data_IF_077276880052
#
_entry.id   IF_077276880052
#
_cell.length_a   1.000
_cell.length_b   1.000
_cell.length_c   1.000
_cell.angle_alpha   90.00
_cell.angle_beta   90.00
_cell.angle_gamma   90.00
#
_symmetry.space_group_name_H-M   'P 1'
#
loop_
_entity.id
_entity.type
_entity.pdbx_description
1 polymer ?
#
# COMPACT_ATOMS: atom_id res chain seq x y z
N UNK A 1 -0.87 20.88 10.12
CA UNK A 1 -1.88 19.85 10.54
C UNK A 1 -1.42 19.32 11.90
N UNK A 2 -0.34 17.94 12.29
CA UNK A 2 0.18 17.52 13.29
C UNK A 2 0.28 17.98 14.83
N UNK A 3 0.81 19.64 14.82
CA UNK A 3 0.72 20.48 15.45
C UNK A 3 -0.34 20.88 16.01
N UNK A 4 -0.89 21.25 15.58
CA UNK A 4 -3.19 21.55 15.17
C UNK A 4 -3.74 20.60 16.22
N UNK A 5 -3.17 19.17 15.57
CA UNK A 5 -3.92 18.00 16.30
C UNK A 5 -3.12 17.97 17.75
N UNK A 6 -1.99 18.23 17.98
CA UNK A 6 -0.88 18.37 19.32
C UNK A 6 -1.90 19.10 19.83
N UNK A 7 -2.25 20.31 19.95
CA UNK A 7 -2.37 21.62 20.47
C UNK A 7 -4.01 20.91 20.76
N UNK A 8 -4.75 21.01 19.87
CA UNK A 8 -6.33 19.87 20.56
C UNK A 8 -5.92 18.79 21.29
N UNK A 9 -5.27 17.93 21.55
CA UNK A 9 -4.94 16.87 22.16
C UNK A 9 -4.78 16.89 23.34
N UNK A 10 -3.30 18.58 23.89
CA UNK A 10 -3.26 18.86 25.08
C UNK A 10 -4.53 19.53 25.30
N UNK A 11 -5.17 20.10 24.69
CA UNK A 11 -6.41 20.92 25.24
C UNK A 11 -7.53 19.33 26.10
N UNK A 12 -7.37 18.44 24.99
CA UNK A 12 -8.64 17.17 25.56
C UNK A 12 -8.29 16.79 26.86
N UNK A 13 -6.75 16.37 27.01
CA UNK A 13 -5.73 16.03 28.11
C UNK A 13 -6.19 16.94 29.46
N UNK A 14 -6.22 18.11 29.07
CA UNK A 14 -6.40 19.14 30.38
C UNK A 14 -7.80 19.03 30.42
N UNK A 15 -8.57 18.82 29.48
CA UNK A 15 -10.39 18.99 30.12
C UNK A 15 -10.49 17.41 30.33
N UNK A 16 -9.84 16.37 30.12
CA UNK A 16 -10.40 15.52 30.77
C UNK A 16 -9.49 14.47 32.26
N UNK A 17 -8.73 15.38 32.54
CA UNK A 17 -7.41 14.89 33.17
C UNK A 17 -8.23 14.24 34.53
N UNK A 18 -9.66 14.23 35.35
CA UNK A 18 -9.81 13.59 36.27
C UNK A 18 -10.89 12.47 35.65
N UNK A 19 -10.68 11.66 34.50
CA UNK A 19 -10.63 10.46 34.11
C UNK A 19 -9.57 10.22 33.82
N UNK A 20 -8.99 9.30 34.57
CA UNK A 20 -7.28 8.27 34.30
C UNK A 20 -7.81 7.48 33.24
N UNK A 21 -8.83 7.18 32.57
CA UNK A 21 -9.10 6.01 31.56
C UNK A 21 -8.78 6.99 30.54
N UNK A 22 -9.66 8.47 30.48
CA UNK A 22 -9.53 9.06 28.94
C UNK A 22 -8.25 9.83 28.84
N UNK A 23 -7.71 10.02 30.19
CA UNK A 23 -6.43 10.93 30.01
C UNK A 23 -5.54 9.55 29.73
N UNK A 24 -5.29 8.25 29.91
CA UNK A 24 -4.35 7.66 29.51
C UNK A 24 -4.66 7.38 27.75
N UNK A 25 -5.41 7.02 26.84
CA UNK A 25 -6.11 7.12 26.16
C UNK A 25 -5.58 8.45 25.23
N UNK A 26 -5.85 9.38 25.68
CA UNK A 26 -5.38 10.76 25.00
C UNK A 26 -3.62 10.76 25.28
N UNK A 27 -3.06 10.50 26.20
CA UNK A 27 -1.80 10.29 26.25
C UNK A 27 -1.62 9.68 25.67
N UNK A 28 -1.52 8.40 24.99
CA UNK A 28 -1.29 7.67 24.13
C UNK A 28 -1.49 7.89 22.58
N UNK A 29 -2.46 8.61 22.14
CA UNK A 29 -2.78 9.80 21.39
C UNK A 29 -1.52 10.67 21.16
N UNK A 30 -1.10 11.21 22.24
CA UNK A 30 -0.41 12.64 21.72
C UNK A 30 1.15 11.77 22.18
N UNK A 31 1.38 11.10 22.25
CA UNK A 31 3.18 10.14 22.34
C UNK A 31 2.88 9.63 21.21
N UNK A 32 2.04 9.01 20.51
CA UNK A 32 2.04 8.57 19.24
C UNK A 32 2.41 9.72 18.00
N UNK A 33 1.73 10.66 18.00
CA UNK A 33 2.40 11.54 17.24
C UNK A 33 3.81 11.73 16.71
N UNK A 34 4.62 11.65 17.99
CA UNK A 34 5.88 11.50 17.81
C UNK A 34 6.31 10.22 17.68
N UNK A 35 5.96 8.72 16.82
CA UNK A 35 6.31 7.17 16.80
C UNK A 35 6.59 7.36 15.44
N UNK A 36 7.22 6.76 14.74
CA UNK A 36 7.29 6.22 13.56
C UNK A 36 5.69 5.61 13.30
N UNK A 37 5.62 5.60 11.73
CA UNK A 37 3.97 5.18 11.48
C UNK A 37 4.04 3.62 11.43
N UNK A 38 2.52 3.31 12.36
CA UNK A 38 2.28 1.88 12.25
C UNK A 38 1.35 1.55 11.11
N UNK A 39 2.15 0.52 10.59
CA UNK A 39 1.39 -0.06 9.36
C UNK A 39 0.84 -1.93 9.36
N UNK A 40 -0.07 -2.04 10.15
CA UNK A 40 -0.58 -3.20 10.44
C UNK A 40 -0.72 -4.27 9.34
N UNK A 41 -0.34 -5.71 9.39
CA UNK A 41 -0.64 -6.37 8.32
C UNK A 41 -1.43 -7.31 8.98
N UNK A 42 -2.56 -7.37 8.34
CA UNK A 42 -3.72 -8.53 8.87
C UNK A 42 -4.75 -9.52 7.69
N UNK A 43 -5.07 -10.64 8.30
CA UNK A 43 -5.62 -11.44 7.25
C UNK A 43 -6.27 -12.84 7.73
N UNK A 44 -6.84 -13.69 7.28
CA UNK A 44 -6.87 -14.95 7.85
C UNK A 44 -6.01 -15.78 8.31
N UNK A 45 -6.20 -16.84 8.76
CA UNK A 45 -5.01 -17.87 9.02
C UNK A 45 -4.27 -18.25 7.44
N UNK A 46 -3.19 -18.54 6.99
CA UNK A 46 -2.90 -19.10 6.12
C UNK A 46 -2.85 -18.41 4.78
N UNK A 47 -3.10 -16.85 5.11
CA UNK A 47 -2.94 -16.03 3.86
C UNK A 47 -1.10 -15.90 4.08
N UNK A 48 -0.26 -16.05 4.36
CA UNK A 48 1.16 -15.55 4.86
C UNK A 48 1.40 -14.48 5.33
N UNK A 49 0.73 -13.80 5.83
CA UNK A 49 0.68 -12.30 6.77
C UNK A 49 2.07 -12.47 7.56
N UNK A 50 2.63 -13.21 8.11
CA UNK A 50 4.16 -13.45 8.52
C UNK A 50 5.50 -13.19 7.75
N UNK A 51 5.11 -14.24 6.38
CA UNK A 51 5.94 -14.15 5.16
C UNK A 51 6.07 -12.58 4.31
N UNK A 52 4.60 -12.02 4.34
CA UNK A 52 5.12 -10.88 3.99
C UNK A 52 5.54 -9.85 5.03
N UNK A 53 5.27 -9.67 6.19
CA UNK A 53 5.86 -8.84 7.07
C UNK A 53 7.21 -8.96 6.65
N UNK A 54 8.00 -10.48 7.00
CA UNK A 54 9.27 -10.68 6.54
C UNK A 54 9.91 -10.41 5.29
N UNK A 55 9.00 -9.95 4.55
CA UNK A 55 9.65 -9.43 2.99
C UNK A 55 9.36 -8.36 2.81
N UNK A 56 8.92 -7.35 3.81
CA UNK A 56 8.32 -6.13 3.41
C UNK A 56 9.98 -5.44 4.28
N UNK A 57 9.78 -6.09 6.16
CA UNK A 57 10.66 -5.49 6.97
C UNK A 57 12.62 -5.46 6.82
N UNK A 58 12.73 -6.44 6.11
CA UNK A 58 14.20 -6.70 5.01
C UNK A 58 14.45 -6.21 3.89
N UNK A 59 13.21 -5.41 3.65
CA UNK A 59 13.52 -4.31 2.28
C UNK A 59 13.28 -2.72 2.76
N UNK A 60 14.75 -2.43 3.82
CA UNK A 60 15.09 -1.27 3.66
C UNK A 60 14.80 -0.41 2.50
N UNK A 61 14.35 0.28 1.52
CA UNK A 61 14.16 1.00 0.40
C UNK A 61 14.07 2.34 1.45
N UNK A 62 14.57 3.41 1.43
CA UNK A 62 14.27 4.83 2.16
C UNK A 62 13.38 5.17 2.84
N UNK A 63 12.26 5.19 2.31
CA UNK A 63 11.19 5.54 2.37
C UNK A 63 10.52 4.67 3.04
N UNK A 64 10.90 2.90 3.40
CA UNK A 64 9.75 2.33 4.40
C UNK A 64 10.58 2.37 5.69
N UNK A 65 12.10 2.97 5.89
CA UNK A 65 12.54 2.81 6.85
C UNK A 65 11.80 3.36 8.18
N UNK A 66 11.38 4.49 8.14
CA UNK A 66 10.68 5.29 9.06
C UNK A 66 9.49 4.68 9.35
N UNK A 67 8.64 3.31 8.74
CA UNK A 67 7.86 2.72 8.95
C UNK A 67 7.59 1.91 10.34
N UNK A 68 7.19 0.90 11.09
CA UNK A 68 7.05 -0.15 12.16
C UNK A 68 5.97 -0.82 11.33
N UNK A 69 6.08 -1.86 10.60
CA UNK A 69 5.43 -2.92 10.47
C UNK A 69 5.05 -3.87 11.82
N UNK A 70 3.43 -4.24 11.98
CA UNK A 70 2.88 -4.94 12.69
C UNK A 70 2.21 -6.13 12.47
N UNK A 71 3.01 -7.20 12.55
CA UNK A 71 2.33 -8.77 12.09
C UNK A 71 1.35 -8.99 13.00
N UNK A 72 -0.50 -8.38 12.92
CA UNK A 72 -1.43 -9.59 13.75
C UNK A 72 -1.13 -8.64 14.52
N UNK A 73 -1.53 -7.07 14.72
CA UNK A 73 -0.91 -6.30 16.15
C UNK A 73 -2.44 -6.85 17.03
N UNK A 74 -2.62 -6.69 18.73
CA UNK A 74 -3.92 -6.84 19.16
C UNK A 74 -4.44 -5.65 18.83
N UNK A 75 -6.13 -5.63 18.61
CA UNK A 75 -7.09 -4.52 18.87
C UNK A 75 -6.80 -3.33 19.38
N UNK A 76 -6.11 -3.24 20.53
CA UNK A 76 -5.67 -2.05 21.23
C UNK A 76 -5.05 -0.86 20.67
N UNK A 77 -4.11 -1.71 19.89
CA UNK A 77 -2.57 -1.37 19.36
C UNK A 77 -3.06 -0.47 18.52
N UNK A 78 -2.28 1.21 18.77
CA UNK A 78 -2.92 2.16 17.40
C UNK A 78 -2.33 1.53 16.15
N UNK A 79 -2.83 1.81 15.02
CA UNK A 79 -2.20 1.96 13.98
C UNK A 79 -2.76 2.55 12.72
N UNK A 80 -2.19 3.46 12.14
CA UNK A 80 -2.36 4.15 11.29
C UNK A 80 -2.90 4.00 9.89
N UNK A 81 -2.42 2.76 9.77
CA UNK A 81 -2.77 2.29 8.10
C UNK A 81 -2.44 0.85 8.04
N UNK A 82 -3.22 0.01 7.24
CA UNK A 82 -3.32 -1.70 7.25
C UNK A 82 -3.11 -2.29 5.85
N UNK A 83 -2.34 -3.43 5.50
CA UNK A 83 -2.51 -3.50 4.56
C UNK A 83 -2.93 -5.23 4.93
N UNK A 84 -4.68 -5.48 4.54
CA UNK A 84 -5.16 -6.25 4.48
C UNK A 84 -5.08 -7.86 2.98
N UNK A 85 -4.65 -8.76 3.61
CA UNK A 85 -4.76 -10.50 2.41
C UNK A 85 -5.43 -10.55 3.00
N UNK A 86 -6.32 -11.05 1.37
CA UNK A 86 -7.44 -11.81 1.46
C UNK A 86 -6.43 -12.96 0.35
N UNK A 87 -7.19 -14.47 0.62
CA UNK A 87 -7.07 -15.54 -0.75
C UNK A 87 -7.75 -15.05 -1.90
N UNK A 88 -8.90 -14.72 -1.60
CA UNK A 88 -10.12 -14.58 -2.48
C UNK A 88 -10.54 -13.11 -2.38
N UNK A 89 -10.97 -12.57 -3.63
CA UNK A 89 -11.81 -11.42 -3.83
C UNK A 89 -13.00 -11.93 -3.95
N UNK A 90 -13.48 -12.04 -2.70
CA UNK A 90 -15.04 -12.52 -2.91
C UNK A 90 -15.59 -11.48 -2.03
N UNK A 91 -17.23 -11.40 -2.46
CA UNK A 91 -17.91 -10.09 -1.75
C UNK A 91 -17.85 -9.98 -0.59
N UNK A 92 -18.81 -11.00 0.17
CA UNK A 92 -18.56 -11.71 1.25
C UNK A 92 -16.85 -11.05 2.10
N UNK A 93 -16.13 -11.48 2.05
CA UNK A 93 -14.82 -11.62 2.52
C UNK A 93 -14.54 -9.54 2.36
N UNK A 94 -15.08 -9.16 1.18
CA UNK A 94 -14.29 -7.58 1.34
C UNK A 94 -15.37 -6.48 1.78
N UNK A 95 -16.78 -7.33 2.22
CA UNK A 95 -17.44 -6.34 3.24
C UNK A 95 -17.08 -6.19 4.55
N UNK A 96 -16.66 -7.59 4.79
CA UNK A 96 -16.32 -7.44 6.22
C UNK A 96 -14.94 -6.84 6.36
N UNK A 97 -14.59 -6.49 5.63
CA UNK A 97 -13.23 -5.67 5.32
C UNK A 97 -13.76 -3.83 5.36
N UNK A 98 -14.84 -3.19 5.39
CA UNK A 98 -15.55 -2.18 5.53
C UNK A 98 -15.27 -1.69 6.79
N UNK A 99 -15.14 -0.62 7.54
CA UNK A 99 -14.70 0.03 8.75
C UNK A 99 -16.15 0.20 9.18
N UNK A 100 -16.69 -0.42 10.20
CA UNK A 100 -18.00 -0.31 11.23
C UNK A 100 -17.44 0.63 12.27
N UNK A 101 -16.54 1.30 11.68
CA UNK A 101 -16.26 2.08 13.16
C UNK A 101 -17.09 3.00 13.56
N UNK A 102 -17.59 3.57 14.68
CA UNK A 102 -19.11 4.53 14.99
C UNK A 102 -17.83 5.78 14.53
N UNK A 103 -16.98 6.31 14.36
CA UNK A 103 -15.68 7.54 14.31
C UNK A 103 -16.35 7.93 13.00
N UNK A 104 -16.99 8.72 13.29
CA UNK A 104 -17.73 9.52 11.91
C UNK A 104 -16.30 10.40 11.24
N UNK A 105 -15.39 10.89 11.86
CA UNK A 105 -14.04 11.31 11.40
C UNK A 105 -13.00 10.06 10.29
N UNK A 106 -13.11 9.10 10.94
CA UNK A 106 -12.66 7.97 10.63
C UNK A 106 -13.60 7.52 9.18
N UNK A 107 -14.53 7.56 8.91
CA UNK A 107 -15.52 6.82 7.74
C UNK A 107 -15.05 8.17 6.29
N UNK A 108 -15.15 9.74 7.41
CA UNK A 108 -14.79 10.97 6.14
C UNK A 108 -13.16 10.74 5.60
N UNK A 109 -12.36 9.91 6.25
CA UNK A 109 -11.11 9.56 5.85
C UNK A 109 -10.67 8.44 5.91
N UNK A 110 -11.41 7.65 5.21
CA UNK A 110 -11.13 6.21 5.16
C UNK A 110 -9.76 5.84 3.97
N UNK A 111 -8.76 6.80 4.40
CA UNK A 111 -7.97 6.00 3.26
C UNK A 111 -6.85 5.70 3.54
N UNK A 112 -6.54 4.22 4.39
CA UNK A 112 -5.70 3.92 5.57
C UNK A 112 -5.35 2.37 4.90
N UNK A 113 -5.92 1.85 3.87
CA UNK A 113 -5.98 0.40 3.66
C UNK A 113 -5.52 0.14 1.87
N UNK A 114 -4.55 -0.83 1.97
CA UNK A 114 -4.18 -1.38 0.86
C UNK A 114 -4.60 -3.08 0.95
N UNK A 115 -5.33 -3.88 0.05
CA UNK A 115 -5.46 -4.81 -0.36
C UNK A 115 -4.66 -5.81 -0.84
N UNK A 116 -4.56 -6.75 -0.75
CA UNK A 116 -3.64 -7.77 -1.03
C UNK A 116 -4.05 -9.16 -0.84
N UNK A 117 -4.20 -9.39 -2.88
CA UNK A 117 -4.77 -10.52 -3.19
C UNK A 117 -3.45 -11.76 -2.73
N UNK A 118 -3.11 -12.61 -1.24
CA UNK A 118 -2.05 -13.07 -0.93
C UNK A 118 -2.18 -14.61 -2.31
N UNK A 119 -0.74 -14.91 -2.06
CA UNK A 119 0.02 -16.41 -2.63
C UNK A 119 -1.21 -16.13 -3.55
N UNK A 120 -0.73 -14.94 -4.56
CA UNK A 120 -1.07 -14.85 -6.33
C UNK A 120 -0.48 -15.66 -6.84
N UNK A 121 0.37 -16.22 -6.82
CA UNK A 121 1.14 -17.56 -7.36
C UNK A 121 0.68 -18.86 -7.45
N UNK A 122 -0.71 -19.22 -6.58
CA UNK A 122 -1.23 -19.98 -6.26
C UNK A 122 -2.87 -20.01 -7.58
N UNK A 123 -2.61 -19.11 -8.06
CA UNK A 123 -4.32 -18.32 -8.77
C UNK A 123 -4.27 -19.37 -10.35
N UNK A 124 -5.26 -20.06 -10.48
CA UNK A 124 -5.05 -21.00 -11.21
C UNK A 124 -4.49 -21.91 -11.40
N UNK A 125 -4.44 -22.92 -10.31
CA UNK A 125 -3.87 -23.70 -9.97
C UNK A 125 -2.11 -23.68 -10.13
N UNK A 126 -1.89 -22.38 -10.04
CA UNK A 126 -0.35 -22.11 -10.23
C UNK A 126 0.63 -22.73 -11.39
N UNK A 127 0.01 -22.57 -12.65
CA UNK A 127 -0.15 -22.66 -13.65
C UNK A 127 1.56 -21.51 -14.25
N UNK A 128 2.35 -21.34 -15.31
CA UNK A 128 3.18 -20.13 -15.19
C UNK A 128 2.54 -18.47 -15.46
N UNK A 129 1.28 -18.67 -15.83
CA UNK A 129 0.39 -17.17 -16.20
C UNK A 129 -0.16 -17.25 -14.66
N UNK A 130 -0.07 -17.96 -13.59
CA UNK A 130 -0.98 -17.62 -12.40
C UNK A 130 -0.44 -15.99 -11.93
N UNK A 131 0.69 -15.39 -11.57
CA UNK A 131 0.57 -14.02 -11.38
C UNK A 131 0.30 -12.98 -12.55
N UNK A 132 0.02 -13.44 -13.76
CA UNK A 132 -0.26 -12.13 -14.70
C UNK A 132 -1.66 -12.26 -14.35
N UNK A 133 -2.46 -13.45 -14.57
CA UNK A 133 -3.86 -13.60 -14.16
C UNK A 133 -4.25 -13.38 -12.73
N UNK A 134 -3.53 -13.43 -11.89
CA UNK A 134 -3.91 -12.90 -10.35
C UNK A 134 -3.82 -11.12 -10.36
N UNK A 135 -2.85 -10.67 -11.00
CA UNK A 135 -2.93 -9.48 -11.11
C UNK A 135 -4.11 -8.42 -12.07
N UNK A 136 -4.27 -9.00 -13.38
CA UNK A 136 -5.28 -8.80 -13.71
C UNK A 136 -6.96 -9.34 -13.34
N UNK A 137 -6.89 -10.09 -12.33
CA UNK A 137 -7.75 -10.12 -11.15
C UNK A 137 -8.16 -8.94 -10.61
N UNK A 138 -6.83 -8.61 -9.54
CA UNK A 138 -6.53 -7.38 -9.05
C UNK A 138 -7.45 -6.30 -9.58
N UNK A 139 -6.71 -5.77 -10.09
CA UNK A 139 -6.77 -4.65 -11.05
C UNK A 139 -7.87 -4.73 -11.34
N UNK A 140 -8.91 -5.77 -12.34
CA UNK A 140 -9.94 -5.82 -12.40
C UNK A 140 -11.16 -5.32 -11.44
N UNK A 141 -11.00 -6.13 -10.29
CA UNK A 141 -11.58 -5.93 -9.05
C UNK A 141 -11.57 -4.46 -8.81
N UNK A 142 -10.17 -3.91 -8.55
CA UNK A 142 -9.88 -2.25 -7.97
C UNK A 142 -10.64 -1.70 -8.68
N UNK A 143 -10.84 -1.83 -10.30
CA UNK A 143 -11.60 -0.86 -11.30
C UNK A 143 -13.30 -1.35 -11.06
N UNK A 144 -13.86 -1.63 -11.30
CA UNK A 144 -15.24 -2.66 -11.22
C UNK A 144 -15.82 -3.09 -10.34
N UNK A 145 -15.47 -3.32 -9.37
CA UNK A 145 -16.17 -3.76 -7.81
C UNK A 145 -16.29 -2.66 -6.91
N UNK A 146 -17.84 -1.92 -6.50
CA UNK A 146 -17.67 -1.12 -5.63
C UNK A 146 -17.37 -1.18 -4.20
N UNK A 147 -17.41 -2.63 -4.03
CA UNK A 147 -16.29 -2.90 -2.63
C UNK A 147 -15.07 -2.59 -2.47
N UNK A 148 -14.21 -2.43 -3.40
CA UNK A 148 -12.95 -2.13 -3.85
C UNK A 148 -13.04 -0.52 -3.50
N UNK A 149 -13.78 0.43 -3.63
CA UNK A 149 -13.84 1.74 -3.44
C UNK A 149 -12.94 1.99 -2.29
N UNK A 150 -12.26 3.20 -2.32
CA UNK A 150 -11.60 3.76 -0.99
C UNK A 150 -10.43 2.71 -0.47
N UNK A 151 -9.78 1.71 -0.74
CA UNK A 151 -8.65 1.58 -0.86
C UNK A 151 -7.58 2.17 -1.47
N UNK A 152 -6.31 2.16 -1.27
CA UNK A 152 -5.20 2.85 -2.12
C UNK A 152 -4.58 2.03 -3.08
N UNK A 153 -5.19 0.93 -2.88
CA UNK A 153 -4.53 -0.55 -3.92
C UNK A 153 -5.44 -1.58 -3.19
N UNK A 154 -5.45 -2.57 -4.72
CA UNK A 154 -5.71 -3.80 -4.78
C UNK A 154 -4.45 -4.49 -5.55
N UNK A 155 -3.60 -5.58 -4.87
CA UNK A 155 -2.43 -5.78 -5.56
C UNK A 155 -1.86 -7.31 -5.24
N UNK A 156 -2.01 -7.77 -6.36
CA UNK A 156 -1.90 -9.38 -6.14
C UNK A 156 -0.12 -9.70 -5.63
N UNK A 157 0.19 -10.42 -4.68
CA UNK A 157 1.58 -10.34 -4.23
C UNK A 157 1.77 -12.33 -3.75
N UNK A 158 2.59 -12.23 -4.42
CA UNK A 158 3.87 -14.16 -4.11
C UNK A 158 4.59 -13.82 -2.98
N UNK A 159 4.23 -13.38 -1.86
CA UNK A 159 5.47 -13.20 -0.58
C UNK A 159 6.21 -13.79 -0.64
N UNK A 160 6.11 -15.00 -0.59
CA UNK A 160 6.86 -16.37 -0.47
C UNK A 160 7.94 -16.04 -1.69
N UNK A 161 7.72 -16.22 -2.85
CA UNK A 161 8.33 -15.94 -3.88
C UNK A 161 9.59 -14.68 -3.77
N UNK A 162 8.63 -13.54 -3.13
CA UNK A 162 9.63 -12.58 -3.63
C UNK A 162 11.02 -12.56 -2.06
N UNK A 163 10.20 -12.91 -1.22
CA UNK A 163 11.31 -13.43 0.28
C UNK A 163 12.23 -14.36 -0.57
N UNK A 164 11.76 -15.37 -0.66
CA UNK A 164 13.30 -16.46 -1.37
C UNK A 164 14.07 -15.73 -2.16
N UNK A 165 13.74 -14.85 -3.32
CA UNK A 165 14.31 -14.62 -4.21
C UNK A 165 14.88 -13.47 -3.75
N UNK A 166 14.72 -12.79 -2.96
CA UNK A 166 15.95 -12.09 -2.01
C UNK A 166 16.95 -12.51 -1.76
N UNK A 167 17.08 -13.43 -0.64
CA UNK A 167 17.95 -14.06 -0.23
C UNK A 167 18.97 -15.22 -1.09
N UNK A 168 18.52 -14.88 -2.90
CA UNK A 168 19.50 -16.03 -3.34
C UNK A 168 20.20 -16.12 -3.16
N UNK A 169 20.68 -17.57 -3.46
CA UNK A 169 22.62 -17.88 -3.52
C UNK A 169 22.80 -18.27 -4.92
N UNK A 170 24.14 -18.43 -5.09
CA UNK A 170 24.54 -18.74 -6.07
C UNK A 170 24.54 -20.41 -6.01
N UNK A 171 24.37 -20.90 -5.07
CA UNK A 171 24.36 -22.42 -5.00
C UNK A 171 23.04 -22.88 -5.51
N UNK A 172 21.67 -22.05 -5.44
CA UNK A 172 20.46 -21.98 -5.80
C UNK A 172 20.52 -22.01 -6.96
N UNK A 173 21.14 -20.85 -7.58
CA UNK A 173 21.02 -20.79 -9.00
C UNK A 173 21.52 -21.92 -9.78
N UNK A 174 22.73 -22.53 -9.67
CA UNK A 174 23.31 -23.15 -10.37
C UNK A 174 22.59 -24.66 -10.31
N UNK A 175 21.87 -24.61 -8.84
CA UNK A 175 21.02 -26.14 -8.51
C UNK A 175 19.80 -25.38 -9.88
N UNK A 176 18.88 -24.77 -9.88
CA UNK A 176 17.98 -24.19 -10.64
C UNK A 176 18.46 -24.16 -12.21
N UNK A 177 19.61 -23.90 -12.67
CA UNK A 177 20.28 -24.39 -13.77
C UNK A 177 20.49 -25.55 -14.31
N UNK A 178 20.69 -26.38 -13.69
CA UNK A 178 20.97 -28.00 -13.58
C UNK A 178 19.77 -28.58 -13.81
N UNK A 179 18.44 -28.26 -13.10
CA UNK A 179 17.62 -28.30 -13.52
C UNK A 179 16.69 -27.71 -14.84
N UNK A 180 16.92 -26.60 -15.09
CA UNK A 180 16.63 -26.09 -16.49
C UNK A 180 17.25 -26.59 -17.75
N UNK A 181 18.44 -27.18 -17.48
CA UNK A 181 19.07 -27.87 -18.68
C UNK A 181 18.34 -29.40 -18.86
N UNK A 182 17.59 -29.86 -17.90
CA UNK A 182 17.00 -31.50 -18.40
C UNK A 182 16.08 -30.65 -19.52
N UNK A 183 15.53 -31.79 -20.22
CA UNK A 183 14.63 -31.71 -20.87
C UNK A 183 13.44 -31.29 -20.34
N UNK A 184 12.34 -30.71 -20.85
CA UNK A 184 11.01 -29.66 -20.17
C UNK A 184 10.04 -31.26 -20.31
N UNK A 185 9.89 -31.76 -21.41
CA UNK A 185 9.20 -32.83 -20.95
C UNK A 185 9.70 -33.86 -19.96
N UNK A 186 10.56 -34.30 -19.22
CA UNK A 186 10.83 -34.91 -18.35
C UNK A 186 10.93 -34.32 -17.05
N UNK A 187 10.95 -33.35 -17.04
CA UNK A 187 10.94 -32.73 -15.70
C UNK A 187 8.86 -32.28 -15.64
N UNK A 188 8.29 -32.11 -16.29
CA UNK A 188 6.89 -31.59 -16.45
C UNK A 188 6.12 -32.27 -15.09
N UNK A 189 6.11 -33.96 -15.62
CA UNK A 189 5.58 -34.62 -14.69
C UNK A 189 5.46 -34.19 -13.28
N UNK A 190 7.03 -34.18 -12.79
CA UNK A 190 7.42 -33.91 -11.53
C UNK A 190 6.76 -32.30 -10.77
N UNK A 191 7.08 -31.14 -12.04
CA UNK A 191 6.54 -29.18 -11.65
C UNK A 191 4.75 -29.94 -11.52
N UNK A 192 3.98 -30.58 -11.54
CA UNK A 192 2.57 -31.14 -11.47
C UNK A 192 2.37 -30.61 -9.58
N UNK A 193 2.84 -30.77 -8.91
CA UNK A 193 2.48 -30.52 -7.32
C UNK A 193 3.77 -31.05 -6.51
N UNK A 194 3.61 -30.38 -5.20
CA UNK A 194 4.65 -30.46 -4.38
C UNK A 194 5.53 -31.70 -3.84
N UNK A 195 4.30 -32.83 -4.36
CA UNK A 195 4.44 -34.28 -3.69
C UNK A 195 5.25 -34.98 -4.79
N UNK A 196 4.84 -34.60 -6.43
CA UNK A 196 5.36 -35.27 -7.02
C UNK A 196 6.99 -34.35 -7.61
N UNK A 197 7.26 -33.01 -6.85
CA UNK A 197 8.65 -32.59 -7.03
C UNK A 197 9.47 -33.54 -6.01
N UNK A 198 9.15 -33.60 -5.17
CA UNK A 198 9.53 -33.84 -3.71
C UNK A 198 9.82 -35.66 -3.72
N UNK A 199 9.16 -36.24 -5.17
CA UNK A 199 9.34 -37.87 -4.82
C UNK A 199 10.48 -38.06 -5.03
N UNK A 200 10.79 -39.48 -4.38
CA UNK A 200 12.16 -40.37 -4.40
C UNK A 200 12.73 -40.72 -5.64
N UNK A 201 11.54 -40.87 -6.87
CA UNK A 201 12.09 -41.45 -8.26
C UNK A 201 11.76 -40.49 -9.14
N UNK A 202 12.55 -38.98 -8.73
CA UNK A 202 12.53 -37.87 -9.60
C UNK A 202 13.71 -38.43 -10.26
N UNK A 203 14.23 -37.66 -11.46
CA UNK A 203 15.19 -38.09 -12.24
C UNK A 203 16.12 -36.89 -11.95
N UNK A 204 17.63 -37.48 -11.69
CA UNK A 204 18.74 -36.54 -11.89
C UNK A 204 19.11 -36.54 -10.60
N UNK A 205 20.51 -36.16 -9.76
CA UNK A 205 21.41 -36.76 -8.67
C UNK A 205 20.99 -35.73 -7.61
N UNK A 206 19.92 -34.93 -7.46
CA UNK A 206 19.49 -33.89 -6.62
C UNK A 206 18.53 -34.49 -5.20
N UNK A 207 18.98 -34.53 -4.12
CA UNK A 207 18.66 -35.08 -3.39
C UNK A 207 17.14 -34.87 -2.48
N UNK A 208 16.21 -35.46 -2.12
CA UNK A 208 14.91 -35.31 -1.84
C UNK A 208 14.98 -34.07 -0.75
N UNK A 209 15.25 -33.89 0.17
CA UNK A 209 15.80 -32.78 1.20
C UNK A 209 16.34 -31.29 0.14
N UNK A 210 16.92 -31.75 -0.58
CA UNK A 210 17.16 -30.14 -1.51
C UNK A 210 16.29 -29.97 -2.27
N UNK A 211 15.62 -30.90 -3.18
CA UNK A 211 14.26 -29.96 -3.60
C UNK A 211 13.07 -30.02 -2.43
N UNK A 212 13.22 -29.99 -1.26
CA UNK A 212 11.85 -29.54 -0.54
C UNK A 212 12.61 -28.13 0.11
N UNK A 213 13.94 -28.24 -0.06
CA UNK A 213 14.42 -26.78 0.90
C UNK A 213 13.96 -25.75 -0.45
N UNK A 214 14.29 -26.05 -1.49
CA UNK A 214 13.91 -25.52 -3.14
C UNK A 214 12.29 -24.64 -2.87
N UNK A 215 11.93 -26.04 -2.91
CA UNK A 215 9.98 -25.11 -2.68
C UNK A 215 9.62 -24.38 -1.46
N UNK A 216 10.19 -25.02 -0.04
CA UNK A 216 10.38 -24.37 0.81
C UNK A 216 10.57 -22.89 0.97
N UNK A 217 11.26 -22.68 0.34
CA UNK A 217 11.89 -21.21 -0.45
C UNK A 217 11.27 -20.56 -1.44
N UNK A 218 11.68 -21.06 -2.36
CA UNK A 218 10.21 -20.55 -3.65
C UNK A 218 9.16 -20.78 -4.06
N UNK A 219 8.37 -21.68 -3.63
CA UNK A 219 7.18 -22.19 -3.62
C UNK A 219 7.21 -22.96 -4.69
N UNK A 220 6.59 -24.32 -5.55
CA UNK A 220 6.44 -25.08 -6.55
C UNK A 220 6.38 -23.95 -7.84
N UNK A 221 5.26 -23.40 -7.61
CA UNK A 221 5.58 -21.82 -8.66
C UNK A 221 6.80 -21.31 -8.92
N UNK A 222 7.36 -20.57 -8.09
CA UNK A 222 8.68 -19.99 -8.07
C UNK A 222 10.08 -20.78 -8.55
N UNK A 223 10.12 -22.01 -8.34
CA UNK A 223 10.85 -22.83 -8.96
C UNK A 223 10.54 -22.90 -10.71
N UNK A 224 9.31 -22.98 -10.98
CA UNK A 224 8.45 -23.70 -12.38
C UNK A 224 8.84 -22.11 -12.72
N UNK A 225 8.57 -20.84 -12.53
CA UNK A 225 9.26 -19.87 -13.18
C UNK A 225 10.45 -19.23 -13.31
N UNK A 226 11.18 -19.75 -12.10
CA UNK A 226 12.42 -19.53 -12.77
C UNK A 226 13.32 -20.50 -13.59
N UNK A 227 12.85 -21.99 -13.69
CA UNK A 227 13.36 -22.31 -14.63
C UNK A 227 12.99 -21.80 -15.79
N UNK A 228 12.12 -21.30 -16.11
CA UNK A 228 11.10 -20.80 -17.32
C UNK A 228 11.89 -19.56 -17.54
N UNK A 229 12.28 -18.58 -16.76
CA UNK A 229 13.25 -17.30 -16.96
C UNK A 229 14.95 -18.02 -17.33
N UNK A 230 15.45 -19.38 -16.41
CA UNK A 230 16.91 -19.31 -17.14
C UNK A 230 16.78 -19.58 -18.11
N UNK A 231 15.81 -20.59 -18.62
CA UNK A 231 15.76 -20.85 -20.47
C UNK A 231 15.32 -19.82 -21.56
N UNK A 232 14.82 -18.61 -20.91
CA UNK A 232 14.68 -17.61 -21.73
C UNK A 232 15.48 -16.54 -21.35
N UNK A 233 16.53 -16.95 -21.01
CA UNK A 233 17.71 -15.92 -21.03
C UNK A 233 18.65 -15.24 -19.82
N UNK A 234 17.54 -15.73 -18.41
CA UNK A 234 18.19 -15.44 -17.24
C UNK A 234 19.81 -16.44 -16.65
N UNK A 235 20.60 -15.80 -17.59
CA UNK A 235 21.89 -16.46 -17.38
C UNK A 235 22.59 -16.69 -16.00
N UNK A 236 22.09 -16.03 -14.89
CA UNK A 236 22.74 -15.23 -13.72
C UNK A 236 21.58 -14.82 -12.79
N UNK A 237 22.49 -15.22 -11.29
CA UNK A 237 22.02 -14.82 -10.06
C UNK A 237 21.25 -13.63 -9.91
N UNK A 238 21.61 -12.88 -10.68
CA UNK A 238 20.98 -11.30 -10.34
C UNK A 238 20.14 -11.01 -11.19
N UNK A 239 20.20 -11.44 -12.19
CA UNK A 239 18.90 -11.37 -13.18
C UNK A 239 17.70 -11.69 -13.01
N UNK A 240 17.76 -13.25 -12.54
CA UNK A 240 17.28 -14.12 -11.90
C UNK A 240 16.81 -13.74 -10.97
N UNK A 241 17.06 -13.20 -9.66
CA UNK A 241 16.43 -12.87 -8.33
C UNK A 241 15.84 -11.64 -9.01
N UNK A 242 15.87 -10.80 -9.60
CA UNK A 242 15.56 -9.14 -9.84
C UNK A 242 14.04 -9.83 -10.49
N UNK A 243 14.13 -10.56 -11.66
CA UNK A 243 12.93 -10.98 -12.17
C UNK A 243 12.02 -11.71 -11.44
N UNK A 244 12.54 -12.34 -10.55
CA UNK A 244 11.35 -13.18 -9.70
C UNK A 244 10.71 -12.23 -8.92
N UNK A 245 11.31 -11.58 -7.96
CA UNK A 245 10.95 -10.08 -7.03
C UNK A 245 9.96 -9.30 -8.21
N UNK A 246 10.44 -8.62 -9.14
CA UNK A 246 9.54 -8.01 -10.00
C UNK A 246 8.30 -8.60 -10.63
N UNK A 247 8.46 -9.45 -10.64
CA UNK A 247 6.90 -10.87 -11.19
C UNK A 247 6.32 -10.85 -9.50
N UNK A 248 6.67 -10.83 -8.58
CA UNK A 248 6.19 -11.31 -7.34
C UNK A 248 4.69 -9.72 -6.83
N UNK A 249 4.74 -9.14 -7.62
CA UNK A 249 4.12 -7.81 -7.38
C UNK A 249 4.41 -7.58 -5.43
N UNK A 250 5.56 -7.51 -5.03
CA UNK A 250 6.07 -7.17 -3.78
C UNK A 250 6.45 -5.56 -3.82
N UNK A 251 7.13 -5.31 -5.15
CA UNK A 251 7.28 -3.99 -5.60
C UNK A 251 6.44 -3.05 -5.59
N UNK A 252 5.28 -3.02 -6.38
CA UNK A 252 4.22 -2.48 -6.58
C UNK A 252 2.95 -2.40 -5.38
N UNK A 253 3.36 -3.52 -4.15
CA UNK A 253 2.96 -2.85 -2.87
C UNK A 253 3.67 -1.98 -2.56
N UNK A 254 5.44 -2.25 -2.53
CA UNK A 254 6.37 -1.13 -1.53
C UNK A 254 6.11 0.15 -2.08
N UNK A 255 5.69 0.45 -3.95
CA UNK A 255 5.19 1.41 -3.86
C UNK A 255 4.13 2.40 -3.90
N UNK A 256 3.42 1.91 -3.65
CA UNK A 256 2.08 2.17 -2.88
C UNK A 256 2.32 2.33 -1.56
N UNK A 257 3.27 1.46 -1.16
CA UNK A 257 3.16 1.72 0.59
C UNK A 257 4.18 2.99 0.66
N UNK A 258 4.62 3.30 -0.15
CA UNK A 258 5.89 4.83 0.28
C UNK A 258 5.07 5.92 -0.17
N UNK A 259 4.68 5.94 -1.31
CA UNK A 259 3.12 6.90 -1.93
C UNK A 259 2.37 7.43 -0.93
N UNK A 260 1.80 6.52 -0.41
CA UNK A 260 0.27 6.68 0.18
C UNK A 260 0.55 6.92 1.57
N UNK A 261 1.06 5.67 2.29
CA UNK A 261 1.24 6.18 3.78
C UNK A 261 2.94 6.37 4.26
N UNK A 262 4.16 6.19 3.88
CA UNK A 262 5.21 7.03 4.35
C UNK A 262 5.30 8.53 4.14
N UNK A 263 5.04 8.88 2.99
CA UNK A 263 4.72 10.40 2.07
C UNK A 263 3.62 10.87 2.95
N UNK A 264 2.94 10.18 3.14
CA UNK A 264 1.97 10.54 4.58
C UNK A 264 1.78 10.65 5.79
N UNK A 265 3.18 10.02 6.21
CA UNK A 265 3.23 9.46 7.82
C UNK A 265 2.15 10.31 9.04
N UNK A 266 2.89 11.58 8.83
CA UNK A 266 2.17 13.23 9.79
C UNK A 266 0.55 12.86 9.44
N UNK A 267 0.27 12.63 8.55
CA UNK A 267 -1.12 12.85 8.44
C UNK A 267 -2.41 11.71 8.58
N UNK A 268 -1.56 10.58 8.77
CA UNK A 268 -2.05 9.28 9.21
C UNK A 268 -1.87 9.32 10.86
N UNK A 269 -0.47 9.67 10.73
CA UNK A 269 -0.28 9.94 12.98
C UNK A 269 -1.60 10.59 13.85
N UNK A 270 -1.61 11.69 12.73
CA UNK A 270 -2.75 12.88 13.03
C UNK A 270 -4.14 12.59 13.14
N UNK A 271 -4.49 11.88 12.21
CA UNK A 271 -5.61 10.97 12.02
C UNK A 271 -5.82 10.10 12.85
N UNK A 272 -5.19 9.15 13.17
CA UNK A 272 -5.31 7.86 13.94
C UNK A 272 -5.43 9.06 15.57
N UNK A 273 -5.06 9.74 15.86
CA UNK A 273 -5.02 10.22 17.22
C UNK A 273 -6.12 10.76 16.84
N UNK A 274 -6.72 12.00 16.51
CA UNK A 274 -8.08 12.17 16.10
C UNK A 274 -9.58 11.45 16.24
N UNK A 275 -9.41 10.36 15.41
CA UNK A 275 -10.08 8.90 15.53
C UNK A 275 -10.09 8.45 17.06
N UNK A 276 -8.86 8.20 17.89
CA UNK A 276 -8.90 7.52 19.29
C UNK A 276 -9.62 9.55 20.46
N UNK A 277 -9.25 10.46 20.08
CA UNK A 277 -9.89 11.25 20.63
C UNK A 277 -11.40 11.69 20.49
N UNK A 278 -12.14 11.58 18.66
CA UNK A 278 -13.33 11.05 19.24
C UNK A 278 -14.17 9.65 19.90
N UNK A 279 -13.16 8.79 20.03
CA UNK A 279 -13.84 7.58 20.68
C UNK A 279 -13.70 8.00 22.52
N UNK A 280 -12.86 8.75 22.35
CA UNK A 280 -13.12 9.37 24.33
C UNK A 280 -14.20 10.31 24.35
N UNK A 281 -14.51 11.55 23.35
CA UNK A 281 -15.53 11.66 23.49
C UNK A 281 -16.90 11.22 23.11
N UNK A 282 -17.20 10.41 22.55
CA UNK A 282 -18.38 9.31 22.77
C UNK A 282 -18.18 8.30 23.68
N UNK A 283 -17.33 8.17 24.13
CA UNK A 283 -17.39 7.17 25.33
C UNK A 283 -17.77 7.60 26.79
N UNK A 284 -17.53 8.97 27.11
CA UNK A 284 -17.98 9.93 28.62
C UNK A 284 -17.84 11.02 27.66
N UNK A 285 -19.58 11.42 27.09
CA UNK A 285 -19.57 12.80 27.33
C UNK A 285 -19.51 13.67 28.31
N UNK A 286 -19.27 15.11 28.04
CA UNK A 286 -19.10 15.82 29.53
C UNK A 286 -20.01 17.06 29.03
N UNK A 287 -19.77 17.93 29.74
CA UNK A 287 -20.47 19.26 29.63
C UNK A 287 -19.28 20.23 28.92
N UNK A 288 -19.41 20.45 27.74
CA UNK A 288 -18.98 21.07 26.97
C UNK A 288 -17.71 20.80 26.16
N UNK A 289 -18.11 19.39 25.68
CA UNK A 289 -17.39 18.55 25.02
C UNK A 289 -17.62 18.55 23.68
N UNK A 290 -19.16 19.86 23.51
CA UNK A 290 -18.97 20.03 21.66
C UNK A 290 -18.20 20.65 21.16
N UNK A 291 -17.36 21.95 21.82
CA UNK A 291 -16.60 22.38 21.75
C UNK A 291 -14.92 21.37 20.71
N UNK A 292 -14.59 20.72 21.23
CA UNK A 292 -13.85 19.71 20.94
C UNK A 292 -14.56 19.13 20.08
N UNK A 293 -15.74 18.24 19.64
CA UNK A 293 -16.17 17.82 19.04
C UNK A 293 -16.41 18.61 17.25
N UNK A 294 -16.73 19.86 17.72
CA UNK A 294 -16.28 20.90 16.46
C UNK A 294 -15.10 21.29 16.01
N UNK A 295 -14.24 21.50 16.92
CA UNK A 295 -12.62 21.50 16.45
C UNK A 295 -12.35 19.63 15.86
N UNK A 296 -12.44 19.00 15.87
CA UNK A 296 -12.32 17.33 15.41
C UNK A 296 -13.01 17.28 14.12
N UNK A 297 -14.37 18.08 13.94
CA UNK A 297 -15.06 17.83 12.74
C UNK A 297 -14.36 19.24 11.48
N UNK A 298 -13.71 20.25 12.18
CA UNK A 298 -13.22 21.08 11.07
C UNK A 298 -11.87 20.63 10.96
N UNK A 299 -11.45 19.61 11.85
CA UNK A 299 -10.22 18.92 10.54
C UNK A 299 -10.41 18.03 9.67
N UNK A 300 -11.50 17.27 9.76
CA UNK A 300 -12.41 16.35 8.50
C UNK A 300 -12.26 17.26 7.67
N UNK A 301 -12.94 18.28 7.83
CA UNK A 301 -13.34 19.48 6.39
C UNK A 301 -12.19 20.16 5.77
N UNK A 302 -11.08 20.58 6.55
CA UNK A 302 -9.94 20.81 6.04
C UNK A 302 -8.97 19.99 5.46
N UNK A 303 -9.00 18.55 5.74
CA UNK A 303 -8.04 17.78 5.62
C UNK A 303 -8.02 17.10 3.97
N UNK A 304 -7.30 18.15 3.14
CA UNK A 304 -6.89 17.92 1.75
C UNK A 304 -6.11 17.04 1.73
N UNK A 305 -5.23 16.37 2.42
CA UNK A 305 -3.99 15.03 2.18
C UNK A 305 -4.83 13.93 1.89
N UNK A 306 -6.16 13.91 2.50
CA UNK A 306 -7.05 12.57 2.50
C UNK A 306 -7.80 12.67 1.31
N UNK A 307 -8.54 13.65 0.51
CA UNK A 307 -9.14 14.08 -0.66
C UNK A 307 -7.34 13.34 -1.73
N UNK A 308 -6.50 14.33 -1.31
CA UNK A 308 -5.36 13.82 -2.35
C UNK A 308 -5.11 12.46 -2.54
N UNK A 309 -5.47 11.53 -1.21
CA UNK A 309 -4.59 9.78 -1.49
C UNK A 309 -6.21 9.16 -1.95
N UNK A 310 -7.28 9.82 -1.66
CA UNK A 310 -8.92 9.15 -2.72
C UNK A 310 -8.92 9.04 -4.26
N UNK A 311 -7.95 10.67 -4.18
CA UNK A 311 -8.09 10.49 -5.92
C UNK A 311 -6.92 10.23 -6.43
N UNK A 312 -5.59 9.90 -5.94
CA UNK A 312 -4.56 9.50 -6.25
C UNK A 312 -5.54 7.73 -6.28
N UNK A 313 -6.24 6.75 -5.48
CA UNK A 313 -6.23 5.81 -5.63
C UNK A 313 -7.59 5.47 -6.45
N UNK A 314 -8.56 6.66 -7.16
CA UNK A 314 -9.44 6.62 -7.72
C UNK A 314 -8.85 6.55 -9.26
N UNK A 315 -7.78 7.51 -9.48
CA UNK A 315 -6.99 7.43 -11.02
C UNK A 315 -6.46 6.45 -10.76
N UNK A 316 -5.38 6.07 -10.10
CA UNK A 316 -5.08 4.65 -10.35
C UNK A 316 -6.01 3.57 -10.30
N UNK A 317 -7.02 3.31 -9.72
CA UNK A 317 -8.02 1.90 -9.87
C UNK A 317 -8.84 2.59 -11.47
N UNK A 318 -8.69 3.42 -12.11
CA UNK A 318 -9.46 3.77 -13.08
C UNK A 318 -10.96 4.11 -12.86
N UNK A 319 -11.65 4.71 -11.77
CA UNK A 319 -12.63 4.98 -11.27
C UNK A 319 -13.07 6.32 -11.65
N UNK A 320 -12.09 7.21 -12.37
CA UNK A 320 -12.24 8.63 -12.98
C UNK A 320 -11.96 8.35 -14.38
N UNK A 321 -12.36 9.31 -14.83
CA UNK A 321 -12.42 9.52 -16.87
C UNK A 321 -10.91 10.26 -17.00
N UNK A 322 -9.89 10.44 -16.08
CA UNK A 322 -8.75 11.34 -16.74
C UNK A 322 -8.02 9.87 -16.62
N UNK A 323 -7.45 9.60 -17.89
CA UNK A 323 -5.90 9.08 -18.47
C UNK A 323 -5.03 9.54 -19.29
N UNK A 324 -4.27 8.56 -19.56
CA UNK A 324 -3.10 9.38 -20.44
C UNK A 324 -1.82 10.36 -19.28
N UNK A 325 -2.16 11.43 -20.37
CA UNK A 325 -0.60 12.42 -19.84
C UNK A 325 -1.13 13.20 -17.93
N UNK A 326 -2.98 13.79 -18.79
CA UNK A 326 -3.54 14.42 -17.46
C UNK A 326 -3.81 13.72 -16.32
N UNK A 327 -3.96 12.11 -16.21
CA UNK A 327 -3.87 11.40 -14.96
C UNK A 327 -2.17 11.33 -14.55
N UNK A 328 -1.29 11.22 -15.51
CA UNK A 328 -0.47 11.03 -14.84
C UNK A 328 0.27 12.10 -13.93
N UNK A 329 0.52 13.57 -14.50
CA UNK A 329 0.20 14.85 -14.17
C UNK A 329 -0.44 14.84 -12.89
N UNK A 330 -2.23 14.51 -13.22
CA UNK A 330 -3.13 14.54 -11.54
C UNK A 330 -1.99 13.87 -10.04
N UNK A 331 -1.98 12.21 -10.62
CA UNK A 331 -1.33 11.22 -9.48
C UNK A 331 -0.09 12.33 -9.48
N UNK A 332 0.97 12.82 -10.21
CA UNK A 332 2.31 13.38 -9.31
C UNK A 332 1.87 14.47 -8.76
N UNK A 333 1.19 15.60 -9.24
CA UNK A 333 0.79 16.90 -8.76
C UNK A 333 0.00 16.57 -7.43
N UNK A 334 -0.41 15.35 -7.13
CA UNK A 334 -1.33 14.98 -5.39
C UNK A 334 -0.28 14.75 -5.08
N UNK A 335 0.88 13.96 -5.11
CA UNK A 335 2.37 13.56 -4.38
C UNK A 335 2.23 12.40 -4.22
N UNK A 336 1.77 11.28 -5.04
CA UNK A 336 1.34 9.92 -5.30
C UNK A 336 2.89 9.51 -5.07
N UNK A 337 4.18 10.24 -5.95
CA UNK A 337 5.79 9.82 -5.73
C UNK A 337 6.41 10.78 -4.39
N UNK A 338 5.70 11.22 -3.84
CA UNK A 338 6.78 12.10 -3.06
C UNK A 338 5.48 13.12 -2.77
N UNK A 339 5.95 14.10 -1.43
CA UNK A 339 5.09 15.49 -1.20
C UNK A 339 6.38 16.73 -1.28
N UNK A 340 7.13 16.65 -1.88
CA UNK A 340 8.21 17.85 -1.86
C UNK A 340 7.61 18.56 -2.99
N UNK A 341 7.98 20.02 -3.24
CA UNK A 341 7.54 20.36 -4.13
C UNK A 341 8.13 20.52 -5.67
N UNK A 342 9.32 20.14 -6.00
CA UNK A 342 10.08 19.69 -6.62
C UNK A 342 9.63 18.73 -7.64
N UNK A 343 9.36 17.53 -6.80
CA UNK A 343 8.74 15.66 -6.82
C UNK A 343 7.43 16.31 -7.33
N UNK A 344 6.51 17.12 -7.14
CA UNK A 344 4.88 17.26 -7.48
C UNK A 344 4.85 17.92 -8.61
N UNK A 345 5.99 18.63 -8.78
CA UNK A 345 5.92 19.45 -9.88
C UNK A 345 6.92 18.72 -11.34
N UNK A 346 7.39 17.95 -11.09
CA UNK A 346 8.01 17.29 -11.82
C UNK A 346 9.90 17.77 -12.00
N UNK A 347 10.28 18.23 -11.40
CA UNK A 347 11.11 19.43 -11.72
C UNK A 347 12.53 18.27 -10.38
N UNK A 348 13.97 18.91 -10.82
CA UNK A 348 14.90 18.01 -10.57
C UNK A 348 14.84 18.74 -8.67
N UNK A 349 15.68 17.93 -8.17
CA UNK A 349 15.78 18.44 -6.83
C UNK A 349 16.47 19.23 -7.00
N UNK A 350 16.61 20.58 -6.11
CA UNK A 350 17.20 21.71 -5.98
C UNK A 350 17.13 22.44 -7.36
N UNK A 351 16.15 22.90 -8.28
CA UNK A 351 15.72 23.61 -8.78
C UNK A 351 15.67 25.00 -8.61
N UNK A 352 15.57 26.16 -9.18
CA UNK A 352 15.40 27.73 -8.28
C UNK A 352 13.91 27.37 -7.91
N UNK A 353 13.67 28.53 -7.20
CA UNK A 353 12.49 28.60 -6.19
C UNK A 353 11.78 29.29 -7.44
N UNK A 354 11.45 30.30 -8.32
CA UNK A 354 11.45 30.92 -9.09
C UNK A 354 11.03 30.01 -10.67
N UNK A 355 12.06 28.98 -10.95
CA UNK A 355 11.19 28.06 -11.59
C UNK A 355 10.57 26.68 -11.28
N UNK A 356 10.32 26.75 -9.64
CA UNK A 356 9.28 25.96 -9.45
C UNK A 356 8.05 26.90 -9.02
N UNK A 357 7.83 27.69 -9.47
CA UNK A 357 6.74 29.09 -8.85
C UNK A 357 6.16 29.31 -10.59
N UNK A 358 7.05 29.54 -11.56
CA UNK A 358 6.57 29.34 -12.99
C UNK A 358 5.76 28.07 -13.29
N UNK A 359 6.68 26.49 -13.18
CA UNK A 359 5.38 25.52 -12.99
C UNK A 359 4.45 25.46 -12.25
N UNK A 360 4.58 25.72 -11.35
CA UNK A 360 2.88 25.66 -10.36
C UNK A 360 2.22 26.53 -10.68
N UNK A 361 2.02 27.70 -11.43
CA UNK A 361 1.20 28.63 -11.77
C UNK A 361 1.02 27.99 -13.23
N UNK A 362 1.60 27.40 -14.13
CA UNK A 362 1.29 26.44 -14.95
C UNK A 362 0.32 25.61 -14.83
N UNK A 363 1.00 25.14 -14.04
CA UNK A 363 -0.31 23.76 -13.44
C UNK A 363 -1.15 24.59 -12.82
N UNK A 364 -2.04 25.11 -12.19
CA UNK A 364 -2.58 26.03 -11.80
C UNK A 364 -3.99 26.24 -13.00
N UNK A 365 -2.98 27.26 -13.70
CA UNK A 365 -3.82 27.24 -14.76
C UNK A 365 -4.52 26.47 -15.65
N UNK A 366 -3.65 25.53 -16.04
CA UNK A 366 -3.96 24.32 -16.72
C UNK A 366 -4.83 23.75 -15.86
N UNK A 367 -5.09 23.22 -14.92
CA UNK A 367 -5.67 22.22 -13.87
C UNK A 367 -7.28 23.25 -13.85
N UNK A 368 -7.11 24.11 -13.52
CA UNK A 368 -8.56 25.44 -13.42
C UNK A 368 -9.38 25.28 -14.71
N UNK A 369 -8.59 25.32 -15.71
CA UNK A 369 -9.43 24.87 -17.39
C UNK A 369 -10.24 23.92 -17.14
N UNK A 370 -9.37 22.52 -17.12
CA UNK A 370 -10.23 21.33 -16.82
C UNK A 370 -11.09 21.24 -15.75
N UNK A 371 -10.92 21.94 -14.37
CA UNK A 371 -12.04 21.92 -13.63
C UNK A 371 -13.34 22.73 -14.00
N UNK A 372 -13.01 23.61 -15.26
CA UNK A 372 -14.52 24.86 -15.13
C UNK A 372 -14.77 23.99 -16.85
N UNK A 373 -14.39 22.79 -17.30
CA UNK A 373 -14.76 22.75 -18.40
C UNK A 373 -16.67 22.48 -18.25
N UNK A 374 -17.07 22.90 -19.09
CA UNK A 374 -18.85 22.62 -18.75
C UNK A 374 -19.61 21.25 -19.66
N UNK A 375 -18.51 20.86 -20.49
CA UNK A 375 -18.85 19.56 -21.23
C UNK A 375 -18.48 18.18 -20.29
N UNK A 376 -17.40 18.66 -19.21
CA UNK A 376 -17.48 17.86 -18.23
C UNK A 376 -18.07 17.07 -17.03
N UNK A 377 -18.46 15.68 -17.03
CA UNK A 377 -19.14 15.27 -15.68
C UNK A 377 -18.79 16.04 -14.28
N UNK A 378 -19.65 16.06 -13.67
CA UNK A 378 -19.47 16.65 -12.45
C UNK A 378 -18.45 16.29 -11.48
N UNK A 379 -18.07 14.87 -11.27
CA UNK A 379 -17.20 13.84 -10.94
C UNK A 379 -15.67 14.18 -11.17
N UNK A 380 -15.74 14.31 -12.62
CA UNK A 380 -14.42 15.10 -13.20
C UNK A 380 -13.71 16.05 -12.84
N UNK A 381 -15.06 17.42 -12.73
CA UNK A 381 -14.37 18.56 -12.28
C UNK A 381 -14.57 18.43 -11.14
N UNK A 382 -15.03 17.75 -10.24
CA UNK A 382 -15.05 17.72 -8.93
C UNK A 382 -13.41 17.34 -8.53
N UNK A 383 -12.64 16.19 -9.31
CA UNK A 383 -11.53 15.50 -9.31
C UNK A 383 -10.35 16.83 -9.72
N UNK A 384 -10.64 17.70 -10.84
CA UNK A 384 -9.28 18.67 -11.54
C UNK A 384 -10.04 19.37 -10.43
N UNK A 385 -10.75 19.99 -9.74
CA UNK A 385 -10.71 20.78 -8.43
C UNK A 385 -9.75 20.25 -7.36
N UNK A 386 -9.92 18.94 -7.17
CA UNK A 386 -8.59 18.67 -5.64
C UNK A 386 -7.14 18.76 -6.33
N UNK A 387 -7.12 18.88 -7.54
CA UNK A 387 -5.84 18.70 -8.45
C UNK A 387 -5.31 20.26 -8.11
N UNK A 388 -6.18 21.41 -8.88
CA UNK A 388 -5.97 22.82 -8.37
C UNK A 388 -5.74 23.32 -7.26
N UNK A 389 -6.60 22.63 -6.30
CA UNK A 389 -6.21 23.09 -4.92
C UNK A 389 -4.95 22.35 -4.11
N UNK A 390 -4.40 21.61 -4.56
CA UNK A 390 -3.16 21.15 -4.29
C UNK A 390 -2.21 21.55 -4.95
N UNK A 391 -1.77 21.96 -6.69
CA UNK A 391 -1.22 23.11 -7.06
C UNK A 391 -1.19 24.56 -6.32
N UNK A 392 -2.45 25.00 -6.01
CA UNK A 392 -2.35 26.19 -5.33
C UNK A 392 -1.69 26.37 -3.92
N UNK A 393 -1.22 24.92 -3.62
CA UNK A 393 -1.03 24.73 -1.55
C UNK A 393 0.09 24.84 -2.35
N UNK A 394 0.97 24.52 -3.16
CA UNK A 394 2.20 24.69 -3.74
C UNK A 394 2.77 26.21 -3.93
N UNK A 395 2.09 26.47 -4.60
CA UNK A 395 1.99 27.82 -5.15
C UNK A 395 2.43 28.71 -4.15
N UNK A 396 1.51 28.74 -2.85
CA UNK A 396 1.27 29.70 -1.70
C UNK A 396 2.72 29.25 -0.70
N UNK A 397 3.28 28.45 -0.66
CA UNK A 397 4.79 28.25 -0.20
C UNK A 397 6.09 29.24 -0.87
N UNK A 398 5.66 29.64 -1.92
CA UNK A 398 6.76 30.83 -2.67
C UNK A 398 6.50 31.74 -2.75
N UNK A 399 5.22 32.72 -1.75
CA UNK A 399 4.69 34.12 -1.46
C UNK A 399 4.75 34.41 -0.69
#
# INVERSE_FOLDING_TARGET
MVEDVRALLVDACAYYRDSPRASALLGEALDHLDEPLRVSIGGAAGTGKSTLAAALGDWPTRALRDLEFLDAPPPSTLTDASVRLLRHLEPEQLATLRPTTPSAFARQTAVDTILVLARADETGAGRIDALLTAKQIARRAWREDPLCSGFQGVIAVAAQLAYGARAFTDDEFELLAAFAAVPREELERYLLSVDSFTDPAFPGPVAVETRRSLVVRFGLFGVKLALTLIRTGCDDRVKLSTELVRRSGLGELRDTIAGCFAARADALRARTALIRLETVLNAEPRPHSDRLAARVERFSASAHDFRELWLIADIRGGRTALAGESAEEAVRLLGAEGTASEERLGLEAGTDPREMYEAGLDAVMRWRHEAERPDRALAERAAAQVVVRSAEGLLAQFV
#
